data_IF_831230429433
#
_entry.id   IF_831230429433
#
_cell.length_a   1.000
_cell.length_b   1.000
_cell.length_c   1.000
_cell.angle_alpha   90.00
_cell.angle_beta   90.00
_cell.angle_gamma   90.00
#
_symmetry.space_group_name_H-M   'P 1'
#
loop_
_entity.id
_entity.type
_entity.pdbx_description
1 polymer ?
#
# COMPACT_ATOMS: atom_id res chain seq x y z
N UNK A 1 -53.85 19.03 -17.29
CA UNK A 1 -52.53 18.04 -17.78
C UNK A 1 -52.00 17.64 -16.47
N UNK A 2 -51.69 16.65 -16.37
CA UNK A 2 -51.01 15.77 -14.83
C UNK A 2 -49.60 16.22 -15.42
N UNK A 3 -48.86 16.32 -14.02
CA UNK A 3 -47.93 16.72 -13.76
C UNK A 3 -46.80 15.06 -14.44
N UNK A 4 -45.93 15.43 -15.62
CA UNK A 4 -44.95 14.19 -15.56
C UNK A 4 -44.28 13.81 -14.32
N UNK A 5 -43.72 12.46 -14.54
CA UNK A 5 -43.11 11.73 -13.23
C UNK A 5 -41.86 12.30 -13.39
N UNK A 6 -41.24 12.56 -12.89
CA UNK A 6 -39.24 13.07 -11.98
C UNK A 6 -39.14 11.71 -12.68
N UNK A 7 -38.24 12.00 -13.94
CA UNK A 7 -37.39 10.68 -14.00
C UNK A 7 -36.60 10.15 -12.92
N UNK A 8 -35.91 8.68 -12.69
CA UNK A 8 -35.34 8.45 -11.71
C UNK A 8 -34.13 9.09 -11.91
N UNK A 9 -33.50 9.87 -10.65
CA UNK A 9 -32.51 10.15 -10.66
C UNK A 9 -31.18 9.02 -10.52
N UNK A 10 -30.15 8.74 -11.40
CA UNK A 10 -29.39 7.83 -10.66
C UNK A 10 -28.08 9.00 -10.40
N UNK A 11 -27.36 8.57 -9.29
CA UNK A 11 -26.37 9.57 -8.51
C UNK A 11 -24.84 8.92 -8.70
N UNK A 12 -23.74 9.36 -9.21
CA UNK A 12 -22.60 9.13 -9.03
C UNK A 12 -21.65 9.32 -7.89
N UNK A 13 -20.77 9.08 -7.29
CA UNK A 13 -19.84 9.50 -6.71
C UNK A 13 -18.75 9.00 -6.44
N UNK A 14 -17.47 8.89 -6.06
CA UNK A 14 -16.77 8.42 -5.53
C UNK A 14 -16.16 7.88 -4.45
N UNK A 15 -15.58 6.93 -4.26
CA UNK A 15 -15.40 6.24 -2.76
C UNK A 15 -13.95 5.79 -2.92
N UNK A 16 -13.36 6.57 -1.79
CA UNK A 16 -11.94 5.78 -1.63
C UNK A 16 -12.02 4.92 -0.94
N UNK A 17 -11.67 3.36 -0.85
CA UNK A 17 -11.63 2.42 0.06
C UNK A 17 -10.26 1.84 0.37
N UNK A 18 -9.80 1.47 1.84
CA UNK A 18 -8.94 0.82 1.75
C UNK A 18 -8.41 -0.12 1.47
N UNK A 19 -6.91 -0.05 1.26
CA UNK A 19 -6.07 -1.73 0.52
C UNK A 19 -6.60 -2.75 1.05
N UNK A 20 -6.43 -2.53 2.49
CA UNK A 20 -6.96 -3.84 3.18
C UNK A 20 -8.20 -4.43 3.00
N UNK A 21 -9.44 -3.43 2.67
CA UNK A 21 -10.76 -4.28 2.49
C UNK A 21 -10.71 -4.69 0.69
N UNK A 22 -9.29 -4.23 -0.16
CA UNK A 22 -9.72 -4.50 -1.59
C UNK A 22 -8.71 -5.86 -1.55
N UNK A 23 -8.09 -5.96 -0.14
CA UNK A 23 -6.92 -7.23 -0.17
C UNK A 23 -8.18 -8.48 0.46
N UNK A 24 -9.18 -7.87 0.75
CA UNK A 24 -9.92 -9.38 1.96
C UNK A 24 -11.42 -9.41 1.36
N UNK A 25 -11.91 -8.39 0.60
CA UNK A 25 -13.01 -8.15 0.52
C UNK A 25 -14.09 -7.82 1.38
N UNK A 26 -13.45 -7.18 2.59
CA UNK A 26 -14.09 -6.49 3.12
C UNK A 26 -15.11 -5.49 3.05
N UNK A 27 -16.41 -5.06 3.96
CA UNK A 27 -17.30 -4.26 3.82
C UNK A 27 -16.76 -2.92 4.42
N UNK A 28 -16.97 -1.96 3.99
CA UNK A 28 -16.86 -0.59 4.72
C UNK A 28 -18.16 0.27 4.49
N UNK A 29 -17.85 1.13 6.10
CA UNK A 29 -19.41 1.96 6.00
C UNK A 29 -19.30 2.98 5.44
N UNK A 30 -20.13 3.25 4.87
CA UNK A 30 -20.42 5.05 4.24
C UNK A 30 -21.66 5.87 4.77
N UNK A 31 -21.66 6.80 4.78
CA UNK A 31 -22.93 8.22 5.22
C UNK A 31 -23.68 8.22 3.60
N UNK A 32 -24.79 7.67 3.13
CA UNK A 32 -25.56 8.46 2.32
C UNK A 32 -26.96 8.67 2.60
N UNK A 33 -27.62 10.05 2.50
CA UNK A 33 -29.03 10.35 2.86
C UNK A 33 -29.19 10.42 4.26
N UNK A 34 -28.41 10.92 5.04
CA UNK A 34 -28.61 10.72 6.33
C UNK A 34 -28.49 9.31 6.79
N UNK A 35 -28.21 8.05 6.32
CA UNK A 35 -28.28 7.03 6.54
C UNK A 35 -27.00 6.55 6.51
N UNK A 36 -26.44 5.40 6.93
CA UNK A 36 -24.98 4.68 7.02
C UNK A 36 -25.29 3.64 6.13
N UNK A 37 -24.49 3.17 5.24
CA UNK A 37 -24.67 2.03 4.63
C UNK A 37 -23.43 0.84 4.55
N UNK A 38 -23.94 -0.13 4.96
CA UNK A 38 -22.64 -1.23 4.85
C UNK A 38 -22.60 -1.81 3.41
N UNK A 39 -21.16 -1.35 3.04
CA UNK A 39 -20.96 -1.98 1.28
C UNK A 39 -19.80 -2.90 1.37
N UNK A 40 -20.24 -4.17 0.59
CA UNK A 40 -18.97 -4.73 0.60
C UNK A 40 -18.36 -4.37 -0.86
N UNK A 41 -16.82 -4.86 -0.29
CA UNK A 41 -16.14 -4.21 -1.35
C UNK A 41 -15.41 -5.26 -2.14
N UNK A 42 -15.64 -6.20 -3.13
CA UNK A 42 -15.21 -6.73 -4.15
C UNK A 42 -13.89 -7.41 -3.91
N UNK A 43 -13.30 -7.98 -3.61
CA UNK A 43 -11.62 -8.39 -3.44
C UNK A 43 -11.38 -8.51 -4.86
N UNK A 44 -10.23 -7.29 -4.59
CA UNK A 44 -9.29 -6.56 -5.90
C UNK A 44 -10.45 -6.24 -6.81
N UNK A 45 -11.07 -5.54 -6.08
CA UNK A 45 -11.83 -4.09 -7.32
C UNK A 45 -10.80 -3.28 -7.89
N UNK A 46 -10.96 -2.92 -8.71
CA UNK A 46 -9.77 -2.19 -9.71
C UNK A 46 -10.28 -0.84 -9.36
N UNK A 47 -9.68 0.45 -9.54
CA UNK A 47 -9.99 1.89 -9.68
C UNK A 47 -10.63 2.17 -10.95
N UNK A 48 -11.56 2.61 -10.81
CA UNK A 48 -12.69 3.27 -12.13
C UNK A 48 -14.06 2.49 -12.13
N UNK A 49 -13.59 0.88 -11.40
CA UNK A 49 -14.89 -0.13 -11.64
C UNK A 49 -16.00 0.69 -10.13
N UNK A 50 -17.47 0.36 -10.44
CA UNK A 50 -18.10 1.36 -9.56
C UNK A 50 -19.08 -0.18 -8.75
N UNK A 51 -19.33 0.86 -7.82
CA UNK A 51 -20.72 -0.76 -6.73
C UNK A 51 -21.63 0.30 -7.26
N UNK A 52 -22.42 -0.83 -7.56
CA UNK A 52 -24.18 -0.46 -7.40
C UNK A 52 -24.85 -0.26 -6.30
N UNK A 53 -25.82 0.49 -5.89
CA UNK A 53 -26.65 0.15 -4.99
C UNK A 53 -27.67 0.87 -5.46
N UNK A 54 -28.62 0.13 -5.78
CA UNK A 54 -30.12 -0.11 -6.05
C UNK A 54 -31.00 0.50 -5.29
N UNK A 55 -31.93 1.63 -5.73
CA UNK A 55 -32.44 2.27 -4.83
C UNK A 55 -32.03 3.70 -3.62
N UNK A 56 -31.11 4.06 -3.72
CA UNK A 56 -29.81 4.94 -2.83
C UNK A 56 -29.66 6.52 -3.72
N UNK A 57 -30.14 5.90 -5.32
CA UNK A 57 -29.86 7.16 -5.93
C UNK A 57 -30.62 8.43 -5.71
N UNK A 58 -30.57 9.21 -6.46
CA UNK A 58 -31.96 10.58 -5.79
C UNK A 58 -33.46 9.80 -6.76
N UNK A 59 -34.39 10.83 -6.22
CA UNK A 59 -35.78 10.07 -6.78
C UNK A 59 -35.89 9.01 -7.01
N UNK A 60 -35.63 7.79 -6.15
CA UNK A 60 -35.51 6.43 -6.52
C UNK A 60 -34.64 5.91 -7.28
N UNK A 61 -33.61 6.60 -8.23
CA UNK A 61 -32.85 5.79 -9.22
C UNK A 61 -31.60 5.32 -8.01
N UNK A 62 -30.49 4.43 -8.72
CA UNK A 62 -29.21 4.40 -8.27
C UNK A 62 -28.05 5.04 -7.63
N UNK A 63 -27.60 4.79 -6.58
CA UNK A 63 -26.20 5.02 -6.45
C UNK A 63 -24.81 4.34 -7.23
N UNK A 64 -24.34 4.84 -8.05
CA UNK A 64 -23.26 4.24 -8.27
C UNK A 64 -21.88 4.81 -7.53
N UNK A 65 -21.29 4.22 -7.18
CA UNK A 65 -19.56 4.55 -6.53
C UNK A 65 -18.41 4.35 -7.21
N UNK A 66 -17.83 5.02 -7.75
CA UNK A 66 -16.41 4.98 -8.79
C UNK A 66 -15.50 4.96 -7.60
N UNK A 67 -14.93 3.80 -7.76
CA UNK A 67 -13.62 3.28 -6.85
C UNK A 67 -12.66 3.74 -6.91
N UNK A 68 -11.62 4.47 -5.47
CA UNK A 68 -10.51 4.93 -6.15
C UNK A 68 -9.75 4.17 -4.32
N UNK A 69 -8.49 3.62 -4.79
CA UNK A 69 -8.03 3.44 -3.03
C UNK A 69 -7.22 4.49 -2.78
N UNK A 70 -7.86 4.37 -1.27
CA UNK A 70 -7.31 5.36 -0.41
C UNK A 70 -5.97 5.28 -0.30
N UNK A 71 -5.10 6.20 0.29
CA UNK A 71 -3.61 6.35 0.63
C UNK A 71 -3.67 5.55 1.43
N UNK A 72 -2.57 4.92 1.60
CA UNK A 72 -2.06 3.99 2.72
C UNK A 72 -0.33 4.46 2.96
N UNK A 73 -0.29 4.62 4.74
CA UNK A 73 0.99 5.55 5.10
C UNK A 73 2.02 4.22 4.55
N UNK A 74 1.79 3.58 4.27
CA UNK A 74 3.41 2.48 4.04
C UNK A 74 3.58 1.84 2.78
N UNK A 75 1.95 1.61 1.35
CA UNK A 75 2.04 1.40 0.39
C UNK A 75 1.34 2.22 -0.69
N UNK A 76 2.61 1.81 -1.12
CA UNK A 76 2.02 2.62 -2.99
C UNK A 76 1.28 1.16 -4.13
N UNK A 77 0.26 1.11 -4.85
CA UNK A 77 0.05 0.91 -5.70
C UNK A 77 0.35 0.87 -7.07
N UNK A 78 0.93 -0.03 -7.76
CA UNK A 78 1.16 -0.19 -9.02
C UNK A 78 0.29 -0.82 -9.98
N UNK A 79 -0.66 -1.14 -10.20
CA UNK A 79 -1.36 -1.98 -10.97
C UNK A 79 -2.10 -2.72 -9.77
N UNK A 80 -1.83 -3.96 -10.00
CA UNK A 80 -1.84 -5.24 -8.72
C UNK A 80 -0.97 -5.23 -8.03
N UNK A 81 0.44 -4.60 -8.22
CA UNK A 81 1.60 -4.99 -7.42
C UNK A 81 1.47 -3.70 -6.49
N UNK A 82 1.98 -4.37 -4.85
CA UNK A 82 1.97 -3.19 -3.76
C UNK A 82 3.66 -3.04 -4.14
N UNK A 83 3.75 -1.56 -3.10
CA UNK A 83 5.25 -0.76 -3.94
C UNK A 83 5.55 -0.58 -2.15
N UNK A 84 6.61 -0.90 -1.75
CA UNK A 84 6.94 -0.98 -0.05
C UNK A 84 8.61 -0.24 -0.12
N UNK A 85 8.68 0.88 0.50
CA UNK A 85 10.35 1.19 0.77
C UNK A 85 10.48 0.59 2.46
N UNK A 86 11.49 -0.39 2.17
CA UNK A 86 12.29 -0.84 3.47
C UNK A 86 13.53 0.05 3.90
N UNK A 87 13.14 1.07 5.15
CA UNK A 87 14.47 1.36 5.77
C UNK A 87 15.40 0.04 5.97
N UNK A 88 16.93 -0.07 5.73
CA UNK A 88 17.67 -0.71 6.05
C UNK A 88 19.20 0.11 6.48
N UNK A 89 19.50 -0.52 7.92
CA UNK A 89 21.02 0.09 8.22
C UNK A 89 21.81 -0.53 6.98
N UNK A 90 23.36 0.29 7.11
CA UNK A 90 24.52 0.11 6.49
C UNK A 90 24.76 -1.39 6.54
N UNK A 91 24.95 -2.06 7.84
CA UNK A 91 25.30 -3.59 7.96
C UNK A 91 24.44 -4.31 7.63
N UNK A 92 22.71 -4.03 7.78
CA UNK A 92 22.13 -4.86 6.93
C UNK A 92 22.56 -5.47 5.62
N UNK A 93 22.20 -3.95 4.74
CA UNK A 93 22.42 -3.91 3.11
C UNK A 93 23.93 -4.49 3.28
N UNK A 94 25.53 -4.61 3.76
CA UNK A 94 25.97 -4.55 3.35
C UNK A 94 26.75 -6.27 3.53
N UNK A 95 25.94 -6.84 4.50
CA UNK A 95 26.30 -8.28 5.57
C UNK A 95 25.52 -9.13 5.27
N UNK A 96 24.19 -8.47 4.92
CA UNK A 96 22.76 -9.52 4.85
C UNK A 96 22.47 -9.28 6.05
N UNK A 97 21.32 -9.86 5.79
CA UNK A 97 19.93 -9.74 6.78
C UNK A 97 18.81 -10.43 6.96
N UNK A 98 17.93 -11.04 7.67
CA UNK A 98 17.00 -11.47 7.60
C UNK A 98 15.51 -10.35 8.68
N UNK A 99 14.73 -9.88 7.71
CA UNK A 99 14.17 -8.89 8.50
C UNK A 99 13.02 -9.03 8.00
N UNK A 100 11.87 -8.55 9.10
CA UNK A 100 10.50 -8.90 8.63
C UNK A 100 9.61 -7.45 8.03
N UNK A 101 9.02 -7.70 7.42
CA UNK A 101 8.77 -6.70 6.04
C UNK A 101 6.88 -6.63 6.28
N UNK A 102 5.83 -6.00 6.45
CA UNK A 102 4.48 -5.75 6.31
C UNK A 102 4.14 -6.08 5.04
N UNK A 103 2.89 -6.86 4.95
CA UNK A 103 2.32 -6.76 3.59
C UNK A 103 0.77 -6.81 4.47
N UNK A 104 -0.02 -6.63 3.13
CA UNK A 104 -1.36 -6.40 3.39
C UNK A 104 -2.23 -7.80 4.09
N UNK A 105 -1.32 -9.18 4.02
CA UNK A 105 -1.87 -10.77 4.55
C UNK A 105 -0.76 -10.62 5.89
N UNK A 106 -0.16 -9.73 6.32
CA UNK A 106 0.55 -10.04 7.39
C UNK A 106 2.10 -9.72 6.97
N UNK A 107 2.75 -10.18 8.60
CA UNK A 107 4.20 -9.95 8.02
C UNK A 107 4.94 -11.15 7.64
N UNK A 108 5.97 -10.74 6.72
CA UNK A 108 6.70 -11.91 6.34
C UNK A 108 8.15 -11.86 6.51
N UNK A 109 9.17 -12.85 6.55
CA UNK A 109 10.76 -12.48 5.95
C UNK A 109 11.18 -12.22 5.30
N UNK A 110 11.70 -11.82 5.35
CA UNK A 110 12.52 -11.15 3.93
C UNK A 110 14.23 -11.19 3.91
N UNK A 111 14.54 -11.91 3.27
CA UNK A 111 15.93 -11.96 3.48
C UNK A 111 16.92 -11.05 2.78
N UNK A 112 17.64 -9.97 3.07
CA UNK A 112 18.09 -9.13 2.59
C UNK A 112 19.93 -9.63 2.10
N UNK A 113 20.26 -9.42 0.92
CA UNK A 113 20.96 -10.48 0.37
C UNK A 113 22.53 -9.52 0.88
N UNK A 114 23.37 -10.01 0.85
CA UNK A 114 25.10 -9.12 0.97
C UNK A 114 25.00 -8.69 -0.11
N UNK A 115 26.08 -7.60 0.27
CA UNK A 115 26.18 -6.53 -0.43
C UNK A 115 25.14 -5.90 -1.60
N UNK A 116 23.94 -5.71 -1.03
CA UNK A 116 22.96 -5.14 -1.47
C UNK A 116 22.78 -3.53 -1.65
N UNK A 117 22.71 -2.75 -2.77
CA UNK A 117 22.56 -1.51 -2.90
C UNK A 117 21.46 -0.48 -2.49
N UNK A 118 21.17 0.30 -1.89
CA UNK A 118 20.41 1.03 -2.21
C UNK A 118 19.27 1.32 -3.13
N UNK A 119 18.04 1.33 -3.24
CA UNK A 119 16.96 1.19 -4.31
C UNK A 119 16.73 -0.12 -4.94
N UNK A 120 17.65 -1.19 -4.27
CA UNK A 120 17.84 -2.84 -4.68
C UNK A 120 16.21 -3.36 -4.66
N UNK A 121 15.69 -3.68 -5.76
CA UNK A 121 14.29 -4.31 -5.61
C UNK A 121 14.10 -5.55 -5.53
N UNK A 122 13.31 -6.26 -4.28
CA UNK A 122 13.02 -7.42 -4.22
C UNK A 122 11.48 -7.97 -4.15
N UNK A 123 11.10 -9.29 -4.54
CA UNK A 123 10.05 -9.12 -5.18
C UNK A 123 9.18 -10.48 -3.99
N UNK A 124 7.83 -10.02 -3.40
CA UNK A 124 7.19 -10.76 -2.47
C UNK A 124 6.29 -11.73 -3.57
N UNK A 125 6.50 -12.61 -3.97
CA UNK A 125 5.55 -13.17 -5.07
C UNK A 125 4.16 -13.42 -4.45
N UNK A 126 3.19 -12.82 -5.40
CA UNK A 126 1.44 -13.11 -4.69
C UNK A 126 1.15 -12.09 -3.51
N UNK A 127 2.11 -11.46 -3.32
CA UNK A 127 1.80 -10.65 -2.26
C UNK A 127 1.07 -9.24 -1.88
N UNK A 128 1.26 -9.03 -3.60
CA UNK A 128 0.28 -7.91 -4.04
C UNK A 128 -1.38 -8.02 -3.88
N UNK A 129 -2.34 -6.97 -4.95
CA UNK A 129 -3.94 -7.29 -5.03
C UNK A 129 -4.05 -8.57 -5.12
N UNK A 130 -5.48 -8.81 -4.77
CA UNK A 130 -5.95 -10.05 -5.70
C UNK A 130 -6.34 -10.03 -7.16
N UNK A 131 -5.78 -10.74 -8.09
CA UNK A 131 -6.45 -11.00 -9.36
C UNK A 131 -5.88 -12.49 -9.73
N UNK A 132 -6.28 -12.77 -11.37
CA UNK A 132 -5.82 -13.76 -11.92
C UNK A 132 -4.51 -13.36 -13.24
N UNK A 133 -3.40 -13.32 -12.93
CA UNK A 133 -2.58 -13.56 -11.35
C UNK A 133 -2.76 -12.95 -10.28
N UNK A 134 -2.44 -13.26 -9.47
CA UNK A 134 -2.31 -12.19 -8.12
C UNK A 134 -0.34 -11.01 -8.02
N UNK A 135 -1.10 -9.92 -8.05
CA UNK A 135 -0.27 -9.16 -7.72
C UNK A 135 0.99 -9.43 -6.63
N UNK A 136 2.05 -8.30 -6.78
CA UNK A 136 3.51 -9.00 -6.16
C UNK A 136 3.36 -7.69 -5.02
N UNK A 137 4.23 -8.28 -4.15
CA UNK A 137 4.78 -6.49 -3.29
C UNK A 137 6.64 -7.04 -4.04
N UNK A 138 6.97 -5.45 -4.04
CA UNK A 138 7.70 -5.24 -4.82
C UNK A 138 8.49 -4.23 -3.70
N UNK A 139 9.65 -4.57 -2.72
CA UNK A 139 10.52 -4.35 -1.99
C UNK A 139 11.33 -3.55 -2.24
N UNK A 140 11.58 -1.96 -2.04
CA UNK A 140 12.74 -1.49 -2.46
C UNK A 140 13.45 -1.17 -1.23
N UNK A 141 14.72 -1.09 -1.13
CA UNK A 141 15.85 -1.48 -0.13
C UNK A 141 16.14 0.45 -0.02
N UNK A 142 15.54 1.26 0.92
CA UNK A 142 16.31 2.42 1.40
C UNK A 142 17.23 2.42 2.45
N UNK A 143 18.45 2.46 2.22
CA UNK A 143 19.50 2.69 3.24
C UNK A 143 19.45 3.71 4.09
N UNK A 144 19.23 3.92 5.12
CA UNK A 144 19.70 4.70 5.79
C UNK A 144 20.77 4.61 6.96
N UNK A 145 21.07 6.01 7.44
CA UNK A 145 22.34 6.24 8.31
C UNK A 145 21.50 5.86 10.35
N UNK A 146 21.53 5.05 10.77
CA UNK A 146 20.61 5.21 12.15
C UNK A 146 21.31 6.48 12.67
N UNK A 147 20.56 7.39 14.09
CA UNK A 147 21.05 8.45 14.19
C UNK A 147 21.90 8.32 15.67
N UNK A 148 22.76 8.68 16.02
CA UNK A 148 23.42 8.03 17.21
C UNK A 148 22.87 8.86 18.32
N UNK A 149 22.24 7.86 19.33
CA UNK A 149 21.66 8.51 20.21
C UNK A 149 22.79 8.37 21.95
N UNK A 150 23.55 7.61 21.76
CA UNK A 150 24.74 7.84 22.84
C UNK A 150 26.46 7.46 22.58
N UNK A 151 26.88 7.47 23.17
CA UNK A 151 28.68 7.22 23.35
C UNK A 151 28.89 6.52 22.58
N UNK A 152 28.39 5.04 22.94
CA UNK A 152 28.70 3.63 22.02
C UNK A 152 28.33 3.98 20.51
N UNK A 153 27.21 4.19 20.60
CA UNK A 153 26.55 4.57 19.07
C UNK A 153 27.70 4.86 18.31
N UNK A 154 28.22 6.68 18.63
CA UNK A 154 29.00 7.71 18.41
C UNK A 154 30.76 6.66 18.00
N UNK A 155 30.93 5.89 19.06
CA UNK A 155 32.62 5.18 19.18
C UNK A 155 32.25 4.21 17.79
N UNK A 156 30.58 4.23 17.82
CA UNK A 156 30.64 2.48 16.39
C UNK A 156 30.69 3.32 15.01
N UNK A 157 30.32 4.43 15.30
CA UNK A 157 30.47 5.43 13.83
C UNK A 157 32.11 5.69 13.41
N UNK A 158 32.33 6.43 14.42
CA UNK A 158 33.84 6.53 14.24
C UNK A 158 35.12 5.27 13.99
N UNK A 159 34.77 4.31 14.63
CA UNK A 159 35.38 2.93 13.98
C UNK A 159 35.44 3.01 12.77
N UNK A 160 34.02 2.81 12.48
CA UNK A 160 33.22 2.38 10.97
C UNK A 160 34.17 3.42 9.94
N UNK A 161 33.57 4.48 10.27
CA UNK A 161 34.41 5.68 9.57
C UNK A 161 35.97 5.37 9.26
N UNK A 162 36.75 5.44 10.10
CA UNK A 162 38.49 5.12 10.09
C UNK A 162 38.66 3.44 9.75
N UNK A 163 37.50 2.56 9.86
CA UNK A 163 38.05 1.44 8.99
C UNK A 163 38.01 1.78 7.54
N UNK A 164 37.05 2.35 7.06
CA UNK A 164 36.77 2.66 4.95
C UNK A 164 37.73 3.77 5.03
N UNK A 165 38.21 4.76 5.47
CA UNK A 165 38.76 6.02 5.29
C UNK A 165 37.93 6.66 4.02
N UNK A 166 38.47 6.97 3.12
CA UNK A 166 37.78 7.87 2.47
C UNK A 166 37.83 7.42 0.87
N UNK A 167 38.53 6.20 0.67
CA UNK A 167 38.68 5.82 -1.10
C UNK A 167 37.32 4.82 -1.60
N UNK A 168 36.14 4.62 -0.72
CA UNK A 168 35.10 3.96 -0.67
C UNK A 168 34.15 4.51 -1.81
N UNK A 169 34.66 5.88 -1.74
CA UNK A 169 33.40 6.55 -2.74
C UNK A 169 34.00 6.31 -4.59
N UNK A 170 35.10 5.86 -5.09
CA UNK A 170 35.71 5.72 -5.59
C UNK A 170 34.92 4.10 -6.65
N UNK A 171 34.52 4.02 -5.55
CA UNK A 171 33.90 2.28 -6.39
C UNK A 171 33.06 2.39 -6.88
#
# INVERSE_FOLDING_TARGET
GGARPRPRGDTRAKLAVPLEAVYRGDSVRIGVNGRTLEIKVPKGIKPGQSIRLGGQGGNGGDLYLEIEYAAHPQFEVDGRNILYSLPVAPWEAALGATVSVPTLGGSVELKIPTDSESGRKLRLRGRGLPGQPAGDQIVELEILAPRVHDDAQREAYEKMRDAFGDDWRRA
#
